data_IF_467591056214
#
_entry.id   IF_467591056214
#
_cell.length_a   1.000
_cell.length_b   1.000
_cell.length_c   1.000
_cell.angle_alpha   90.00
_cell.angle_beta   90.00
_cell.angle_gamma   90.00
#
_symmetry.space_group_name_H-M   'P 1'
#
loop_
_entity.id
_entity.type
_entity.pdbx_description
1 polymer ?
#
# COMPACT_ATOMS: atom_id res chain seq x y z
N UNK A 1 19.70 0.91 -3.92
CA UNK A 1 18.46 0.19 -4.04
C UNK A 1 17.62 0.88 -2.41
N UNK A 2 16.23 0.56 -2.77
CA UNK A 2 16.14 1.26 -1.43
C UNK A 2 14.54 0.97 -1.55
N UNK A 3 13.43 1.18 -0.70
CA UNK A 3 12.09 1.30 -0.41
C UNK A 3 11.31 2.47 -1.12
N UNK A 4 10.35 1.51 -1.85
CA UNK A 4 9.06 2.27 -2.57
C UNK A 4 7.56 2.61 -0.99
N UNK A 5 7.21 3.52 -0.46
CA UNK A 5 6.60 3.86 0.24
C UNK A 5 5.17 3.88 -0.69
N UNK A 6 4.42 2.62 -0.73
CA UNK A 6 2.74 2.62 -1.06
C UNK A 6 2.02 3.27 -0.11
N UNK A 7 2.39 3.08 1.37
CA UNK A 7 1.61 3.15 1.98
C UNK A 7 1.81 3.60 3.15
N UNK A 8 1.21 5.28 4.15
CA UNK A 8 1.55 5.75 5.20
C UNK A 8 0.84 5.94 5.76
N UNK A 9 0.34 5.71 7.42
CA UNK A 9 -0.33 6.48 7.93
C UNK A 9 0.76 7.06 9.33
N UNK A 10 0.69 8.37 9.86
CA UNK A 10 1.16 8.82 10.50
C UNK A 10 0.11 9.74 12.10
N UNK A 11 -0.76 9.67 11.60
CA UNK A 11 -2.14 10.13 12.48
C UNK A 11 -3.30 9.72 11.80
N UNK A 12 -4.58 10.98 12.40
CA UNK A 12 -5.62 11.04 11.78
C UNK A 12 -5.66 11.91 10.40
N UNK A 13 -5.12 12.46 9.87
CA UNK A 13 -5.61 13.57 8.89
C UNK A 13 -6.08 13.12 7.66
N UNK A 14 -5.39 11.92 7.38
CA UNK A 14 -6.35 11.45 6.12
C UNK A 14 -6.93 10.02 6.38
N UNK A 15 -8.73 10.60 6.30
CA UNK A 15 -9.68 9.32 6.36
C UNK A 15 -9.31 7.98 5.27
N UNK A 16 -9.03 7.10 6.11
CA UNK A 16 -8.77 5.86 5.34
C UNK A 16 -10.25 5.09 5.01
N UNK A 17 -11.36 5.21 6.05
CA UNK A 17 -13.13 4.36 5.56
C UNK A 17 -12.94 5.34 4.30
N UNK A 18 -12.43 4.39 3.00
CA UNK A 18 -12.60 4.80 1.89
C UNK A 18 -13.54 3.91 0.88
N UNK A 19 -13.80 4.36 -0.05
CA UNK A 19 -14.70 3.34 -1.43
C UNK A 19 -13.65 2.86 -2.25
N UNK A 20 -14.51 1.61 -2.56
CA UNK A 20 -13.12 0.87 -3.69
C UNK A 20 -12.41 1.32 -4.56
N UNK A 21 -13.55 2.33 -5.38
CA UNK A 21 -12.43 3.49 -6.53
C UNK A 21 -11.58 4.27 -5.52
N UNK A 22 -11.86 4.94 -4.41
CA UNK A 22 -10.49 5.73 -4.25
C UNK A 22 -9.29 4.60 -3.56
N UNK A 23 -9.85 3.22 -3.07
CA UNK A 23 -8.75 2.35 -3.05
C UNK A 23 -8.28 2.07 -4.45
N UNK A 24 -8.96 2.03 -5.76
CA UNK A 24 -8.51 1.82 -6.70
C UNK A 24 -7.12 2.70 -7.05
N UNK A 25 -7.51 3.76 -7.11
CA UNK A 25 -7.05 4.74 -7.66
C UNK A 25 -6.09 5.40 -6.66
N UNK A 26 -5.93 5.38 -5.59
CA UNK A 26 -5.36 5.83 -4.27
C UNK A 26 -5.75 6.90 -3.52
N UNK A 27 -5.39 7.70 -2.44
CA UNK A 27 -5.59 8.96 -1.69
C UNK A 27 -5.22 9.33 -0.96
N UNK A 28 -4.91 10.59 -0.34
CA UNK A 28 -3.94 11.28 0.43
C UNK A 28 -3.09 11.77 -0.26
N UNK A 29 -1.76 12.20 0.29
CA UNK A 29 -0.41 12.59 -0.67
C UNK A 29 0.81 12.82 0.31
N UNK A 30 1.87 12.15 -0.63
CA UNK A 30 3.24 12.14 0.01
C UNK A 30 3.36 13.97 0.50
N UNK A 31 2.66 14.76 -0.02
CA UNK A 31 3.06 16.22 0.49
C UNK A 31 3.14 16.01 2.03
N UNK A 32 1.74 15.58 2.77
CA UNK A 32 1.29 15.45 3.58
C UNK A 32 1.37 14.63 4.64
N UNK A 33 2.00 13.55 4.52
CA UNK A 33 2.97 12.19 4.64
C UNK A 33 1.92 10.88 5.16
N UNK A 34 0.61 11.42 4.70
CA UNK A 34 -0.36 9.90 4.83
C UNK A 34 -0.89 9.53 3.07
N UNK A 35 -0.71 8.72 2.86
CA UNK A 35 -1.42 8.34 1.58
C UNK A 35 -1.51 6.93 1.59
N UNK A 36 -2.21 6.41 0.11
CA UNK A 36 -2.33 5.32 0.12
C UNK A 36 -2.12 5.45 -1.51
N UNK A 37 -1.63 4.85 -2.48
CA UNK A 37 -0.60 4.35 -3.55
C UNK A 37 -1.61 4.71 -4.72
N UNK A 38 -2.72 3.48 -4.41
CA UNK A 38 -3.85 2.84 -5.35
C UNK A 38 -3.43 1.50 -5.47
N UNK A 39 -4.50 0.69 -5.41
CA UNK A 39 -4.24 -0.99 -5.85
C UNK A 39 -3.45 -1.04 -7.50
N UNK A 40 -4.45 -0.63 -8.23
CA UNK A 40 -3.40 -0.48 -9.60
C UNK A 40 -2.15 -0.11 -9.43
N UNK A 41 -1.48 1.05 -9.10
CA UNK A 41 -0.97 1.19 -8.82
C UNK A 41 -0.15 0.15 -8.78
N UNK A 42 -0.09 -0.33 -7.33
CA UNK A 42 0.91 -1.14 -6.41
C UNK A 42 0.70 -2.59 -7.10
N UNK A 43 -0.40 -2.96 -7.70
CA UNK A 43 -0.03 -4.11 -9.03
C UNK A 43 0.62 -4.07 -10.15
N UNK A 44 0.37 -3.18 -10.83
CA UNK A 44 1.37 -2.69 -12.13
C UNK A 44 3.28 -2.71 -11.50
N UNK A 45 3.01 -2.33 -10.07
CA UNK A 45 4.61 -1.99 -9.48
C UNK A 45 4.95 -3.31 -9.07
N UNK A 46 4.28 -4.12 -8.22
CA UNK A 46 4.70 -5.44 -7.73
C UNK A 46 4.54 -6.31 -8.67
N UNK A 47 4.11 -6.55 -10.68
CA UNK A 47 4.17 -7.64 -11.02
C UNK A 47 5.14 -7.29 -11.95
N UNK A 48 5.90 -6.20 -12.26
CA UNK A 48 7.13 -5.80 -12.92
C UNK A 48 7.99 -6.98 -12.86
N UNK A 49 8.49 -7.31 -11.28
CA UNK A 49 9.55 -8.27 -11.08
C UNK A 49 9.03 -8.30 -9.37
N UNK A 50 9.87 -9.69 -9.37
CA UNK A 50 9.71 -9.98 -7.52
C UNK A 50 10.76 -9.10 -6.59
N UNK A 51 9.50 -8.54 -5.66
CA UNK A 51 9.27 -7.12 -4.70
C UNK A 51 9.38 -8.13 -3.28
N UNK A 52 9.80 -7.41 -2.07
CA UNK A 52 9.67 -7.67 -0.90
C UNK A 52 8.74 -6.85 -0.69
N UNK A 53 8.23 -7.18 0.71
CA UNK A 53 7.40 -5.92 1.38
C UNK A 53 8.02 -6.22 2.79
N UNK A 54 8.11 -4.57 3.25
CA UNK A 54 8.24 -4.14 4.61
C UNK A 54 7.02 -3.80 5.27
N UNK A 55 6.72 -3.87 6.37
CA UNK A 55 5.61 -3.36 7.01
C UNK A 55 6.27 -2.51 8.70
N UNK A 56 6.57 -1.34 8.36
CA UNK A 56 6.78 -0.79 9.79
C UNK A 56 5.51 -0.17 10.72
N UNK A 57 5.88 -0.50 12.09
CA UNK A 57 4.53 -0.20 13.16
C UNK A 57 5.27 0.07 14.16
N UNK A 58 4.89 1.46 14.41
CA UNK A 58 5.08 2.32 16.23
C UNK A 58 3.55 1.90 17.23
N UNK A 59 4.01 1.56 18.12
CA UNK A 59 2.93 1.26 19.18
C UNK A 59 3.57 1.86 20.61
N UNK A 60 2.91 2.77 21.54
CA UNK A 60 3.80 3.44 22.57
C UNK A 60 5.20 3.48 22.42
N UNK A 61 5.60 4.35 21.77
CA UNK A 61 7.04 4.61 21.44
C UNK A 61 8.10 3.50 20.99
N UNK A 62 7.22 2.29 20.85
CA UNK A 62 7.87 0.44 20.22
C UNK A 62 8.10 0.60 18.87
N UNK A 63 9.00 0.15 18.33
CA UNK A 63 9.09 0.25 16.87
C UNK A 63 8.42 -1.53 16.51
N UNK A 64 8.11 -1.76 15.67
CA UNK A 64 7.77 -3.22 15.62
C UNK A 64 8.06 -3.19 13.39
N UNK A 65 9.01 -4.03 13.08
CA UNK A 65 8.84 -4.61 11.64
C UNK A 65 8.13 -5.71 11.02
N UNK A 66 7.59 -5.94 10.44
CA UNK A 66 7.48 -7.35 9.62
C UNK A 66 8.13 -7.26 7.91
N UNK A 67 8.53 -8.64 7.65
CA UNK A 67 9.59 -8.92 6.41
C UNK A 67 7.89 -9.85 5.93
N UNK A 68 7.97 -9.95 4.13
CA UNK A 68 7.80 -10.87 3.77
C UNK A 68 8.24 -10.78 2.09
N UNK A 69 8.41 -11.81 2.24
CA UNK A 69 9.48 -12.28 0.60
C UNK A 69 8.41 -12.38 -0.24
N UNK A 70 8.44 -12.05 -1.54
CA UNK A 70 7.79 -12.49 -2.92
C UNK A 70 6.16 -11.76 -2.96
N UNK A 71 6.63 -10.60 -2.24
CA UNK A 71 4.97 -9.83 -2.31
C UNK A 71 4.48 -9.45 -3.88
N UNK A 72 3.08 -9.97 -4.43
CA UNK A 72 2.59 -9.24 -5.24
C UNK A 72 0.71 -9.13 -5.31
N UNK A 73 0.36 -7.71 -5.73
CA UNK A 73 -0.82 -7.66 -5.33
C UNK A 73 -1.06 -8.07 -7.15
N UNK A 74 -2.47 -8.89 -7.40
CA UNK A 74 -3.23 -8.92 -8.27
C UNK A 74 -4.20 -7.59 -9.24
N UNK A 75 -3.89 -7.32 -9.79
CA UNK A 75 -5.15 -6.82 -10.74
C UNK A 75 -6.50 -7.14 -10.28
N UNK A 76 -7.15 -5.81 -10.55
CA UNK A 76 -8.83 -6.08 -10.37
C UNK A 76 -9.56 -6.93 -11.53
N UNK A 77 -8.67 -6.97 -12.83
CA UNK A 77 -9.44 -7.47 -13.95
C UNK A 77 -9.08 -8.74 -12.92
N UNK A 78 -7.94 -9.33 -12.93
CA UNK A 78 -8.09 -10.97 -12.56
C UNK A 78 -9.35 -11.25 -11.75
N UNK A 79 -9.27 -10.39 -10.50
CA UNK A 79 -10.36 -10.99 -9.43
C UNK A 79 -11.88 -10.97 -9.71
N UNK A 80 -12.01 -10.13 -10.86
CA UNK A 80 -13.54 -9.99 -11.73
C UNK A 80 -13.76 -11.20 -12.03
N UNK A 81 -12.68 -12.33 -12.73
CA UNK A 81 -12.99 -13.72 -13.18
C UNK A 81 -13.45 -14.67 -12.30
N UNK A 82 -13.07 -14.39 -10.87
CA UNK A 82 -13.78 -15.16 -9.78
C UNK A 82 -14.52 -15.34 -8.76
N UNK A 83 -15.57 -13.96 -9.56
CA UNK A 83 -16.99 -13.84 -8.89
C UNK A 83 -17.61 -14.43 -9.51
#
# INVERSE_FOLDING_TARGET
FGWIIFQRRINENVDFYRGWNEYRDGFGSYRIGEFFMGNENISKLTSSRQHDLRVDLEFNNTKYFACYTRFEIVGESIIINYK
#
